data_IF_499642856994
#
_entry.id   IF_499642856994
#
_cell.length_a   1.000
_cell.length_b   1.000
_cell.length_c   1.000
_cell.angle_alpha   90.00
_cell.angle_beta   90.00
_cell.angle_gamma   90.00
#
_symmetry.space_group_name_H-M   'P 1'
#
loop_
_entity.id
_entity.type
_entity.pdbx_description
1 polymer ?
#
# COMPACT_ATOMS: atom_id res chain seq x y z
N UNK A 1 9.47 3.60 -49.91
CA UNK A 1 10.40 4.12 -49.39
C UNK A 1 10.66 3.26 -48.35
N UNK A 2 11.81 2.60 -47.86
CA UNK A 2 12.34 1.86 -46.75
C UNK A 2 12.23 2.37 -45.67
N UNK A 3 12.05 2.22 -44.19
CA UNK A 3 12.29 2.89 -43.30
C UNK A 3 13.52 3.07 -43.15
N UNK A 4 13.85 4.31 -42.70
CA UNK A 4 15.48 4.43 -42.19
C UNK A 4 16.10 3.71 -40.90
N UNK A 5 16.80 3.13 -40.44
CA UNK A 5 17.72 2.66 -39.24
C UNK A 5 16.98 3.28 -37.94
N UNK A 6 17.01 4.62 -37.64
CA UNK A 6 16.85 5.81 -36.94
C UNK A 6 15.27 5.90 -36.61
N UNK A 7 14.25 5.98 -37.99
CA UNK A 7 12.85 5.70 -37.76
C UNK A 7 12.35 4.02 -36.84
N UNK A 8 12.97 3.19 -37.50
CA UNK A 8 12.58 1.81 -36.49
C UNK A 8 13.05 1.61 -35.26
N UNK A 9 14.18 2.59 -34.70
CA UNK A 9 14.77 2.41 -33.35
C UNK A 9 13.77 3.68 -32.94
N UNK A 10 13.54 4.38 -33.37
CA UNK A 10 12.44 5.45 -32.85
C UNK A 10 10.58 4.63 -32.50
N UNK A 11 10.16 4.16 -33.42
CA UNK A 11 9.33 3.02 -33.60
C UNK A 11 9.62 2.29 -32.74
N UNK A 12 10.36 1.29 -31.71
CA UNK A 12 10.70 0.65 -31.17
C UNK A 12 10.55 0.61 -29.80
N UNK A 13 11.06 2.21 -29.67
CA UNK A 13 11.47 2.80 -28.44
C UNK A 13 10.12 3.16 -28.15
N UNK A 14 8.40 3.63 -29.20
CA UNK A 14 7.60 4.28 -29.03
C UNK A 14 6.99 2.87 -28.49
N UNK A 15 7.16 1.95 -29.19
CA UNK A 15 6.09 0.42 -28.92
C UNK A 15 6.42 0.13 -27.58
N UNK A 16 7.72 0.16 -26.78
CA UNK A 16 7.88 0.04 -25.83
C UNK A 16 7.48 0.72 -24.63
N UNK A 17 7.05 1.93 -24.71
CA UNK A 17 6.97 3.24 -23.98
C UNK A 17 5.06 2.95 -23.81
N UNK A 18 4.65 2.40 -24.85
CA UNK A 18 3.21 2.34 -25.08
C UNK A 18 3.15 0.87 -24.10
N UNK A 19 3.71 0.29 -24.62
CA UNK A 19 3.83 -1.50 -23.63
C UNK A 19 3.65 -1.38 -22.45
N UNK A 20 4.66 -0.43 -21.96
CA UNK A 20 4.96 -0.26 -20.30
C UNK A 20 3.76 0.66 -19.93
N UNK A 21 3.51 1.66 -20.56
CA UNK A 21 2.28 2.74 -20.08
C UNK A 21 0.66 1.79 -20.77
N UNK A 22 0.69 0.75 -21.40
CA UNK A 22 -0.28 -0.45 -21.45
C UNK A 22 -0.53 -1.70 -20.11
N UNK A 23 0.34 -1.59 -19.62
CA UNK A 23 1.04 -2.80 -18.08
C UNK A 23 0.76 -1.90 -17.14
N UNK A 24 0.98 -0.36 -17.24
CA UNK A 24 0.91 0.53 -16.19
C UNK A 24 -0.73 0.34 -15.39
N UNK A 25 -1.66 0.32 -17.06
CA UNK A 25 -3.34 0.41 -16.85
C UNK A 25 -3.96 -1.26 -16.53
N UNK A 26 -2.95 -2.17 -16.83
CA UNK A 26 -3.75 -3.38 -16.60
C UNK A 26 -3.57 -3.35 -15.10
N UNK A 27 -4.91 -4.03 -14.43
CA UNK A 27 -5.07 -4.11 -13.17
C UNK A 27 -4.39 -5.31 -12.90
N UNK A 28 -3.65 -4.89 -11.67
CA UNK A 28 -2.70 -6.32 -11.14
C UNK A 28 -3.82 -7.43 -10.93
N UNK A 29 -3.64 -9.00 -11.25
CA UNK A 29 -4.55 -9.90 -10.92
C UNK A 29 -4.76 -9.95 -9.05
N UNK A 30 -5.97 -10.45 -8.86
CA UNK A 30 -6.23 -10.56 -6.81
C UNK A 30 -5.71 -11.80 -7.07
N UNK A 31 -4.55 -12.16 -5.59
CA UNK A 31 -4.01 -13.42 -5.64
C UNK A 31 -5.43 -14.03 -5.32
N UNK A 32 -5.53 -15.32 -5.66
CA UNK A 32 -6.56 -16.28 -5.44
C UNK A 32 -7.15 -16.66 -3.86
N UNK A 33 -6.35 -16.40 -3.45
CA UNK A 33 -6.43 -16.43 -1.44
C UNK A 33 -7.76 -14.78 -1.63
N UNK A 34 -7.81 -14.32 -1.75
CA UNK A 34 -8.57 -13.02 -2.04
C UNK A 34 -10.29 -13.32 -2.22
N UNK A 35 -11.02 -13.20 -1.59
CA UNK A 35 -12.26 -13.22 -1.83
C UNK A 35 -13.32 -12.43 -1.29
N UNK A 36 -12.62 -11.60 -0.17
CA UNK A 36 -13.21 -10.18 0.59
C UNK A 36 -12.82 -9.09 -0.25
N UNK A 37 -13.21 -8.07 -0.86
CA UNK A 37 -12.57 -6.88 -1.29
C UNK A 37 -12.55 -5.65 -0.88
N UNK A 38 -10.97 -4.95 -0.67
CA UNK A 38 -10.77 -4.21 0.27
C UNK A 38 -11.43 -3.12 0.65
N UNK A 39 -12.17 -3.03 -0.09
CA UNK A 39 -13.19 -1.64 0.29
C UNK A 39 -14.77 -2.17 1.30
N UNK A 40 -14.81 -3.41 0.93
CA UNK A 40 -15.92 -4.04 2.42
C UNK A 40 -14.67 -4.41 3.39
N UNK A 41 -13.88 -4.16 3.55
CA UNK A 41 -12.82 -4.58 4.79
C UNK A 41 -12.98 -3.25 5.53
N UNK A 42 -12.75 -2.44 4.52
CA UNK A 42 -13.04 -0.85 5.34
C UNK A 42 -14.09 -0.42 5.42
N UNK A 43 -14.90 -1.30 5.23
CA UNK A 43 -17.04 -0.60 5.53
C UNK A 43 -16.98 -0.55 7.06
N UNK A 44 -17.13 0.55 7.56
CA UNK A 44 -17.55 1.40 9.30
C UNK A 44 -16.18 1.54 9.53
N UNK A 45 -15.32 1.33 8.82
CA UNK A 45 -13.82 1.50 10.03
C UNK A 45 -13.48 3.29 9.35
N UNK A 46 -12.34 3.54 10.23
CA UNK A 46 -12.60 4.99 10.31
C UNK A 46 -10.47 4.78 10.05
N UNK A 47 -9.86 6.03 9.08
CA UNK A 47 -8.30 6.08 9.54
C UNK A 47 -8.26 7.30 9.95
N UNK A 48 -7.25 7.11 10.93
CA UNK A 48 -7.04 8.49 12.20
C UNK A 48 -5.88 9.33 11.54
N UNK A 49 -5.35 8.93 10.40
CA UNK A 49 -4.59 10.13 9.50
C UNK A 49 -5.45 10.87 8.69
N UNK A 50 -6.61 11.19 9.14
CA UNK A 50 -7.43 11.81 8.56
C UNK A 50 -7.69 13.35 9.47
N UNK A 51 -7.58 13.23 10.62
CA UNK A 51 -7.42 14.28 11.39
C UNK A 51 -5.88 14.84 11.42
N UNK A 52 -4.94 13.65 11.58
CA UNK A 52 -3.56 14.74 11.65
C UNK A 52 -3.03 15.23 10.71
N UNK A 53 -4.08 14.56 9.03
CA UNK A 53 -3.85 15.84 8.20
C UNK A 53 -4.51 17.16 7.94
N UNK A 54 -5.16 17.62 9.02
CA UNK A 54 -6.38 18.43 9.37
C UNK A 54 -5.34 19.44 9.96
N UNK A 55 -4.77 18.60 11.36
CA UNK A 55 -3.99 19.08 12.53
C UNK A 55 -3.13 20.48 11.87
N UNK A 56 -2.19 19.81 10.57
CA UNK A 56 -1.04 20.78 9.83
C UNK A 56 -1.53 20.97 9.04
N UNK A 57 -2.76 21.40 8.76
CA UNK A 57 -3.63 21.81 7.65
C UNK A 57 -3.13 21.52 6.13
N UNK A 58 -2.68 20.06 5.90
CA UNK A 58 -2.37 19.32 5.02
C UNK A 58 -3.71 19.46 4.52
N UNK A 59 -4.30 19.99 3.06
CA UNK A 59 -5.38 20.03 2.06
C UNK A 59 -5.08 19.17 0.75
N UNK A 60 -5.68 18.57 0.37
CA UNK A 60 -5.06 17.61 -1.04
C UNK A 60 -5.09 18.69 -2.18
N UNK A 61 -5.59 19.95 -1.87
CA UNK A 61 -5.62 20.78 -3.15
C UNK A 61 -4.58 22.28 -3.39
N UNK A 62 -3.81 21.93 -2.23
CA UNK A 62 -2.61 22.61 -2.60
C UNK A 62 -2.50 23.75 -0.71
N UNK A 63 -0.60 23.19 -0.71
CA UNK A 63 -0.41 23.98 0.61
C UNK A 63 0.49 25.34 0.09
N UNK A 64 0.41 26.32 0.38
CA UNK A 64 1.60 27.22 0.16
C UNK A 64 2.60 27.29 1.65
N UNK A 65 3.62 26.79 1.09
CA UNK A 65 5.34 27.05 2.51
C UNK A 65 5.99 28.09 1.98
N UNK A 66 5.86 29.07 0.77
CA UNK A 66 6.07 30.32 0.30
C UNK A 66 6.63 31.41 1.29
N UNK A 67 5.46 31.42 2.45
CA UNK A 67 5.78 32.63 3.58
C UNK A 67 6.27 31.91 4.73
N UNK A 68 7.00 33.40 5.57
CA UNK A 68 8.08 32.49 6.82
C UNK A 68 6.84 32.26 7.31
N UNK A 69 6.06 33.15 8.24
CA UNK A 69 5.24 32.27 9.21
C UNK A 69 3.63 31.98 8.38
N UNK A 70 3.53 30.79 8.87
CA UNK A 70 2.77 30.04 8.01
C UNK A 70 0.86 30.79 8.94
N UNK A 71 0.42 30.57 8.26
CA UNK A 71 -1.13 30.49 8.70
C UNK A 71 -1.99 29.37 8.13
N UNK A 72 -2.61 28.69 8.25
CA UNK A 72 -3.50 27.88 8.12
C UNK A 72 -4.83 27.78 8.55
N UNK A 73 -5.60 27.30 8.43
CA UNK A 73 -7.16 26.84 8.86
C UNK A 73 -7.16 25.30 9.09
N UNK A 74 -7.13 24.97 10.69
CA UNK A 74 -6.83 23.79 10.90
C UNK A 74 -8.02 23.49 12.35
N UNK A 75 -8.20 21.95 12.52
CA UNK A 75 -9.24 22.09 13.97
C UNK A 75 -8.72 21.88 15.25
N UNK A 76 -7.42 21.86 15.09
CA UNK A 76 -7.14 21.51 16.41
C UNK A 76 -6.60 23.16 16.74
N UNK A 77 -7.34 23.83 18.10
CA UNK A 77 -6.98 25.14 19.02
C UNK A 77 -5.42 25.27 18.87
N UNK A 78 -4.25 25.64 17.80
CA UNK A 78 -3.08 25.83 18.43
C UNK A 78 -2.87 27.09 18.47
N UNK A 79 -2.96 27.49 19.63
CA UNK A 79 -2.19 28.92 20.11
C UNK A 79 -0.94 29.65 19.36
N UNK A 80 -0.12 28.95 19.11
CA UNK A 80 0.80 29.04 18.12
C UNK A 80 1.44 29.36 16.81
N UNK A 81 1.17 30.69 15.91
CA UNK A 81 2.11 30.55 14.98
C UNK A 81 2.84 29.38 14.01
N UNK A 82 3.18 28.89 13.13
CA UNK A 82 4.18 28.19 13.00
C UNK A 82 4.82 29.06 11.74
N UNK A 83 6.73 28.68 11.81
CA UNK A 83 7.41 28.72 10.83
C UNK A 83 6.99 28.23 9.40
N UNK A 84 7.54 28.16 7.60
CA UNK A 84 7.60 27.26 6.86
C UNK A 84 8.05 26.00 7.37
N UNK A 85 9.27 26.01 7.85
CA UNK A 85 10.07 24.84 7.77
C UNK A 85 9.34 23.96 9.24
N UNK A 86 9.25 24.71 10.20
CA UNK A 86 8.23 23.49 11.16
C UNK A 86 7.18 23.02 10.83
N UNK A 87 6.55 24.02 9.98
CA UNK A 87 4.76 23.60 9.39
C UNK A 87 5.49 22.04 8.44
N UNK A 88 6.35 22.12 7.42
CA UNK A 88 7.04 21.39 6.63
C UNK A 88 7.75 19.67 7.46
N UNK A 89 8.05 20.04 8.16
CA UNK A 89 8.78 18.79 9.42
C UNK A 89 7.06 18.41 9.87
N UNK A 90 6.48 18.73 10.56
CA UNK A 90 5.07 19.06 10.91
C UNK A 90 4.82 17.64 9.44
N UNK A 91 4.33 18.49 8.57
CA UNK A 91 3.64 17.52 7.33
C UNK A 91 4.50 16.16 7.08
N UNK A 92 5.30 16.17 6.97
CA UNK A 92 6.29 14.93 6.70
C UNK A 92 6.44 13.98 7.76
N UNK A 93 5.87 14.36 9.15
CA UNK A 93 5.60 13.07 10.33
C UNK A 93 4.35 12.79 9.42
N UNK A 94 3.34 13.64 10.01
CA UNK A 94 1.91 13.06 9.06
C UNK A 94 1.57 12.30 8.19
N UNK A 95 2.20 12.82 7.01
CA UNK A 95 2.48 11.71 5.75
C UNK A 95 3.25 10.38 6.09
N UNK A 96 3.96 10.15 6.83
CA UNK A 96 4.57 8.83 7.36
C UNK A 96 3.61 7.78 8.27
N UNK A 97 2.84 9.21 9.26
CA UNK A 97 1.94 8.12 9.77
C UNK A 97 0.82 7.75 9.19
N UNK A 98 0.77 8.71 8.45
CA UNK A 98 -0.63 7.96 7.66
C UNK A 98 -0.29 6.89 6.63
N UNK A 99 0.86 6.89 5.83
CA UNK A 99 1.53 5.66 5.38
C UNK A 99 1.43 4.35 6.30
N UNK A 100 2.05 4.86 7.31
CA UNK A 100 2.18 3.57 8.02
C UNK A 100 0.96 2.93 8.53
N UNK A 101 0.09 3.69 9.01
CA UNK A 101 -1.35 3.20 9.18
C UNK A 101 -1.89 2.46 7.85
N UNK A 102 -1.98 3.05 6.50
CA UNK A 102 -2.62 2.17 5.53
C UNK A 102 -1.95 0.99 5.34
N UNK A 103 -0.28 0.98 5.61
CA UNK A 103 0.47 -0.07 5.42
C UNK A 103 -0.48 -1.30 6.40
N UNK A 104 -0.34 -0.67 7.84
CA UNK A 104 -0.90 -1.65 8.54
C UNK A 104 -2.10 -2.62 8.27
N UNK A 105 -3.17 -1.61 8.18
CA UNK A 105 -4.61 -2.01 7.53
C UNK A 105 -4.41 -2.78 5.98
N UNK A 106 -3.55 -2.32 5.46
CA UNK A 106 -3.31 -3.53 3.83
C UNK A 106 -2.94 -4.70 4.56
N UNK A 107 -1.72 -4.86 5.81
CA UNK A 107 -1.63 -5.91 6.56
C UNK A 107 -2.47 -6.50 7.00
N UNK A 108 -3.20 -6.12 7.85
CA UNK A 108 -3.99 -6.74 8.43
C UNK A 108 -5.43 -7.74 7.46
N UNK A 109 -6.00 -6.60 6.56
CA UNK A 109 -6.79 -7.32 5.67
C UNK A 109 -5.86 -8.73 5.05
N UNK A 110 -4.64 -8.62 4.48
CA UNK A 110 -3.98 -9.41 3.78
C UNK A 110 -3.82 -10.64 4.73
N UNK A 111 -3.57 -10.30 6.35
CA UNK A 111 -3.42 -11.40 7.15
C UNK A 111 -4.61 -12.14 7.01
N UNK A 112 -5.77 -11.44 7.55
CA UNK A 112 -7.22 -11.93 7.69
C UNK A 112 -7.50 -12.65 6.30
N UNK A 113 -7.40 -12.49 4.79
CA UNK A 113 -7.95 -13.16 4.01
C UNK A 113 -7.36 -14.38 3.81
N UNK A 114 -5.69 -14.06 4.22
CA UNK A 114 -4.84 -15.67 4.32
C UNK A 114 -5.55 -16.53 5.36
N UNK A 115 -5.93 -16.10 6.66
CA UNK A 115 -6.22 -16.74 7.59
C UNK A 115 -7.61 -17.79 7.52
N UNK A 116 -8.39 -16.71 6.62
CA UNK A 116 -10.01 -17.28 5.88
C UNK A 116 -9.76 -18.38 4.94
N UNK A 117 -9.10 -18.03 4.07
CA UNK A 117 -8.22 -19.15 2.80
C UNK A 117 -7.33 -20.53 3.80
N UNK A 118 -7.20 -20.35 4.71
CA UNK A 118 -6.24 -21.64 5.65
C UNK A 118 -7.56 -22.11 6.44
N UNK A 119 -7.95 -21.56 6.85
CA UNK A 119 -9.36 -22.52 7.17
C UNK A 119 -10.25 -23.44 6.44
N UNK A 120 -10.44 -22.12 5.09
CA UNK A 120 -11.47 -23.32 4.22
C UNK A 120 -10.67 -24.01 3.73
N UNK A 121 -9.77 -24.22 3.27
CA UNK A 121 -8.39 -25.12 2.89
C UNK A 121 -8.22 -26.33 3.59
N UNK A 122 -8.50 -26.26 5.00
CA UNK A 122 -8.62 -27.24 6.10
C UNK A 122 -10.11 -27.91 6.00
N UNK A 123 -10.99 -27.09 6.28
CA UNK A 123 -12.70 -27.82 5.76
C UNK A 123 -12.65 -28.31 4.69
N UNK A 124 -11.84 -28.33 3.23
CA UNK A 124 -11.98 -28.91 2.32
C UNK A 124 -11.13 -30.03 2.41
N UNK A 125 -10.64 -29.76 3.20
CA UNK A 125 -9.02 -31.97 3.54
C UNK A 125 -9.97 -32.37 4.31
N UNK A 126 -10.48 -31.98 5.36
CA UNK A 126 -11.52 -32.72 6.31
C UNK A 126 -12.96 -33.21 5.29
N UNK A 127 -12.84 -32.77 4.43
CA UNK A 127 -14.20 -33.27 4.12
C UNK A 127 -14.05 -34.30 2.60
N UNK A 128 -12.68 -34.57 2.27
CA UNK A 128 -12.32 -35.50 1.37
C UNK A 128 -12.59 -37.03 1.35
N UNK A 129 -12.87 -37.69 0.70
CA UNK A 129 -13.47 -39.03 0.69
C UNK A 129 -12.39 -39.59 1.06
N UNK A 130 -12.06 -40.41 2.03
CA UNK A 130 -11.43 -41.65 2.49
C UNK A 130 -10.19 -42.22 1.48
N UNK A 131 -8.80 -41.98 1.06
CA UNK A 131 -8.75 -42.65 -0.09
C UNK A 131 -7.64 -42.17 -1.26
N UNK A 132 -8.51 -40.66 -1.20
CA UNK A 132 -7.83 -39.77 -2.00
C UNK A 132 -6.40 -39.07 -1.42
N UNK A 133 -5.16 -39.82 -1.49
CA UNK A 133 -4.10 -38.99 -1.19
C UNK A 133 -3.99 -38.16 -2.01
N UNK A 134 -4.19 -38.46 -3.45
CA UNK A 134 -3.49 -37.18 -3.83
C UNK A 134 -4.35 -35.92 -3.96
N UNK A 135 -5.37 -35.88 -4.03
CA UNK A 135 -6.04 -34.55 -3.27
C UNK A 135 -5.82 -33.87 -1.90
N UNK A 136 -5.44 -34.70 -0.88
CA UNK A 136 -5.19 -34.45 0.71
C UNK A 136 -3.34 -34.04 0.47
N UNK A 137 -2.73 -34.01 -0.24
CA UNK A 137 -1.05 -33.28 -0.44
C UNK A 137 -1.63 -32.47 -1.67
N UNK A 138 -2.45 -32.39 -2.07
CA UNK A 138 -2.49 -30.90 -2.86
C UNK A 138 -3.20 -30.17 -1.87
N UNK A 139 -3.89 -30.35 -1.21
CA UNK A 139 -4.76 -30.00 -0.40
C UNK A 139 -3.64 -29.35 1.44
N UNK A 140 -2.73 -30.00 0.82
CA UNK A 140 -1.76 -29.64 2.39
C UNK A 140 -0.69 -28.88 2.05
N UNK A 141 0.18 -29.08 0.82
CA UNK A 141 0.91 -27.97 -0.34
C UNK A 141 0.19 -26.72 -0.39
N UNK A 142 -1.01 -26.34 -0.65
CA UNK A 142 -1.42 -25.27 -0.59
C UNK A 142 -1.54 -24.53 0.73
N UNK A 143 -1.94 -25.44 2.07
CA UNK A 143 -2.24 -24.89 3.08
C UNK A 143 -0.56 -24.77 3.64
N UNK A 144 0.67 -25.23 3.23
CA UNK A 144 2.16 -24.75 3.33
C UNK A 144 2.37 -22.97 2.72
N UNK A 145 1.75 -22.94 1.73
CA UNK A 145 2.15 -21.89 1.00
C UNK A 145 1.52 -20.80 1.29
N UNK A 146 0.03 -21.12 1.84
CA UNK A 146 -1.02 -19.91 2.40
C UNK A 146 0.07 -19.70 3.95
N UNK A 147 0.38 -20.54 4.19
CA UNK A 147 1.43 -20.03 5.93
C UNK A 147 2.45 -19.59 5.68
N UNK A 148 3.50 -19.86 4.25
CA UNK A 148 4.29 -19.11 3.53
C UNK A 148 4.10 -17.79 3.77
N UNK A 149 2.86 -17.38 3.08
CA UNK A 149 2.80 -15.90 2.77
C UNK A 149 2.12 -15.42 4.23
N UNK A 150 1.73 -15.81 4.92
CA UNK A 150 0.75 -15.46 6.62
C UNK A 150 2.40 -15.66 7.31
N UNK A 151 3.50 -15.91 7.24
CA UNK A 151 4.71 -15.51 7.78
C UNK A 151 5.97 -14.29 7.34
N UNK A 152 5.44 -14.37 6.21
CA UNK A 152 6.36 -13.06 5.62
C UNK A 152 5.64 -12.10 6.26
N UNK A 153 3.98 -12.21 5.85
CA UNK A 153 2.98 -10.95 6.16
C UNK A 153 3.30 -10.35 7.58
N UNK A 154 3.74 -11.12 8.80
CA UNK A 154 4.44 -10.75 10.49
C UNK A 154 5.41 -10.62 10.31
N UNK A 155 6.41 -10.73 9.19
CA UNK A 155 8.02 -10.01 9.45
C UNK A 155 7.74 -8.62 9.46
N UNK A 156 8.84 -7.87 10.36
CA UNK A 156 8.51 -6.10 9.93
C UNK A 156 9.23 -5.60 9.04
N UNK A 157 8.69 -5.91 7.82
CA UNK A 157 9.55 -4.81 7.06
C UNK A 157 9.99 -3.49 7.34
N UNK A 158 11.23 -3.16 7.43
CA UNK A 158 11.51 -1.70 7.55
C UNK A 158 11.91 -0.90 6.54
N UNK A 159 10.94 -0.16 6.05
CA UNK A 159 11.35 1.30 4.79
C UNK A 159 12.83 2.17 5.38
N UNK A 160 13.69 2.20 4.54
CA UNK A 160 14.58 3.04 4.85
C UNK A 160 14.35 4.36 4.21
N UNK A 161 13.57 5.16 5.30
CA UNK A 161 13.54 6.68 4.80
C UNK A 161 14.63 7.63 5.08
N UNK A 162 15.07 8.11 3.87
CA UNK A 162 16.18 9.41 4.53
C UNK A 162 15.62 10.22 5.61
N UNK A 163 16.45 9.90 6.43
CA UNK A 163 16.21 11.16 7.48
C UNK A 163 16.74 12.69 7.17
N UNK A 164 15.49 13.13 7.60
CA UNK A 164 15.66 14.76 7.31
C UNK A 164 16.22 15.35 8.72
N UNK A 165 16.24 14.35 9.94
CA UNK A 165 16.97 14.93 11.09
C UNK A 165 18.71 14.55 10.76
N UNK A 166 19.26 15.16 9.67
CA UNK A 166 20.48 15.39 9.49
C UNK A 166 20.69 17.15 11.10
N UNK A 167 21.37 15.90 12.17
CA UNK A 167 21.29 17.16 12.81
C UNK A 167 23.04 17.85 12.49
N UNK A 168 22.53 19.06 11.78
CA UNK A 168 22.93 20.14 11.21
C UNK A 168 23.80 21.09 12.11
N UNK A 169 24.43 21.67 12.50
CA UNK A 169 25.24 22.52 12.90
C UNK A 169 24.74 23.72 12.45
#
# INVERSE_FOLDING_TARGET
>A
MAKTSAERVKEYRERQRQAARKALLEPVPEPGYVVTPFYAFMDGRHVDFEENLDAYGVHISGTDLGEAVQKFDTEAPWEKSFTSLERARGMMGVFLDAAKELAALINEYKLQEVGAAIDAAHEVSASLPRGDVEALKKSFAEIERLRAIQSELRKPTRHTLLSVDATGE
#
